data_IF_801429524192
#
_entry.id   IF_801429524192
#
_cell.length_a   1.000
_cell.length_b   1.000
_cell.length_c   1.000
_cell.angle_alpha   90.00
_cell.angle_beta   90.00
_cell.angle_gamma   90.00
#
_symmetry.space_group_name_H-M   'P 1'
#
loop_
_entity.id
_entity.type
_entity.pdbx_description
1 polymer ?
#
# COMPACT_ATOMS: atom_id res chain seq x y z
N UNK A 1 1.39 4.01 4.48
CA UNK A 1 0.51 4.76 5.15
C UNK A 1 -0.52 4.72 3.44
N UNK A 2 -0.48 6.08 2.93
CA UNK A 2 -1.04 6.20 1.45
C UNK A 2 -1.88 4.92 0.72
N UNK A 3 -1.33 3.97 0.62
CA UNK A 3 -1.25 2.79 -0.15
C UNK A 3 -2.36 1.74 0.79
N UNK A 4 -2.41 2.10 2.36
CA UNK A 4 -3.51 1.28 3.07
C UNK A 4 -4.88 2.41 2.79
N UNK A 5 -4.67 3.88 2.69
CA UNK A 5 -6.02 4.55 2.62
C UNK A 5 -6.54 4.40 1.58
N UNK A 6 -5.73 4.14 0.31
CA UNK A 6 -6.09 3.96 -1.03
C UNK A 6 -7.26 2.58 -1.05
N UNK A 7 -6.58 1.35 -0.92
CA UNK A 7 -7.23 0.50 -0.98
C UNK A 7 -8.18 0.06 0.48
N UNK A 8 -8.35 0.63 1.44
CA UNK A 8 -9.93 0.70 1.62
C UNK A 8 -10.29 1.73 0.52
N UNK A 9 -10.07 2.98 0.53
CA UNK A 9 -10.98 3.66 -0.60
C UNK A 9 -11.70 2.81 -1.85
N UNK A 10 -10.58 1.91 -2.36
CA UNK A 10 -11.44 0.78 -3.25
C UNK A 10 -12.38 0.19 -2.60
N UNK A 11 -11.98 -0.45 -1.42
CA UNK A 11 -13.35 -1.29 -0.96
C UNK A 11 -14.62 -0.30 -0.55
N UNK A 12 -13.98 0.64 0.17
CA UNK A 12 -15.68 1.78 0.08
C UNK A 12 -16.22 1.96 -1.24
N UNK A 13 -15.38 2.14 -2.71
CA UNK A 13 -16.22 2.18 -4.13
C UNK A 13 -17.31 0.81 -4.32
N UNK A 14 -16.10 -0.18 -3.73
CA UNK A 14 -16.83 -1.87 -4.37
C UNK A 14 -17.62 -2.96 -3.50
N UNK A 15 -18.46 -1.87 -2.72
CA UNK A 15 -19.16 -2.52 -1.45
C UNK A 15 -19.98 -4.08 -1.88
N UNK A 16 -19.97 -4.50 -0.85
CA UNK A 16 -20.37 -6.09 -1.26
C UNK A 16 -19.22 -7.38 -1.88
N UNK A 17 -18.33 -6.69 -2.82
CA UNK A 17 -17.09 -7.96 -3.25
C UNK A 17 -15.91 -7.85 -2.99
N UNK A 18 -15.82 -8.69 -1.88
CA UNK A 18 -14.28 -8.17 -0.96
C UNK A 18 -13.01 -8.34 -2.31
N UNK A 19 -13.11 -9.47 -3.30
CA UNK A 19 -12.39 -9.85 -4.49
C UNK A 19 -11.74 -8.87 -5.34
N UNK A 20 -12.88 -8.31 -5.54
CA UNK A 20 -12.77 -6.92 -6.54
C UNK A 20 -12.33 -5.91 -5.92
N UNK A 21 -12.47 -5.26 -4.56
CA UNK A 21 -11.69 -4.50 -4.04
C UNK A 21 -10.60 -4.74 -3.83
N UNK A 22 -10.11 -5.90 -3.78
CA UNK A 22 -8.70 -6.79 -3.57
C UNK A 22 -7.94 -6.16 -5.04
N UNK A 23 -8.22 -6.46 -6.33
CA UNK A 23 -8.09 -6.56 -7.31
C UNK A 23 -8.00 -5.23 -7.75
N UNK A 24 -8.72 -4.73 -7.91
CA UNK A 24 -8.97 -2.99 -7.82
C UNK A 24 -7.48 -2.01 -7.01
N UNK A 25 -7.70 -2.46 -5.64
CA UNK A 25 -6.51 -1.91 -5.02
C UNK A 25 -5.02 -2.11 -5.15
N UNK A 26 -5.03 -3.69 -5.69
CA UNK A 26 -3.56 -4.00 -6.15
C UNK A 26 -3.04 -3.33 -7.54
N UNK A 27 -4.21 -2.83 -8.43
CA UNK A 27 -3.54 -2.04 -9.59
C UNK A 27 -3.08 -0.89 -9.18
N UNK A 28 -4.35 -0.21 -8.14
CA UNK A 28 -4.79 1.12 -8.47
C UNK A 28 -4.10 1.75 -7.01
N UNK A 29 -3.16 1.14 -6.24
CA UNK A 29 -2.25 1.81 -4.81
C UNK A 29 -1.35 2.00 -5.85
N UNK A 30 -0.45 0.95 -6.11
CA UNK A 30 1.21 1.30 -6.60
C UNK A 30 0.97 2.40 -7.93
N UNK A 31 -0.13 2.16 -8.96
CA UNK A 31 0.14 3.03 -9.61
C UNK A 31 -0.42 5.15 -9.40
N UNK A 32 -0.75 4.67 -8.65
CA UNK A 32 -1.00 6.20 -7.64
C UNK A 32 -0.31 6.51 -6.90
N UNK A 33 0.63 6.07 -6.02
CA UNK A 33 1.52 5.75 -5.24
C UNK A 33 2.85 6.32 -6.74
N UNK A 34 2.95 5.32 -7.07
CA UNK A 34 4.20 5.33 -8.30
C UNK A 34 3.81 6.79 -8.51
N UNK A 35 2.66 7.17 -9.23
CA UNK A 35 2.60 8.54 -9.96
C UNK A 35 2.55 9.54 -9.03
N UNK A 36 2.58 9.71 -7.73
CA UNK A 36 2.69 10.84 -6.44
C UNK A 36 4.08 10.90 -6.73
N UNK A 37 5.07 9.74 -6.24
CA UNK A 37 5.86 9.88 -6.34
C UNK A 37 7.00 10.58 -7.46
N UNK A 38 6.89 9.98 -8.92
CA UNK A 38 7.42 10.69 -9.73
C UNK A 38 7.20 12.10 -9.75
N UNK A 39 5.76 12.27 -9.76
CA UNK A 39 5.40 14.18 -9.49
C UNK A 39 6.60 14.71 -8.26
N UNK A 40 6.53 13.96 -6.99
CA UNK A 40 7.35 14.52 -6.31
C UNK A 40 8.91 15.03 -6.24
N UNK A 41 9.45 13.48 -7.14
CA UNK A 41 10.81 13.81 -7.89
C UNK A 41 10.75 14.90 -8.95
N UNK A 42 9.86 15.02 -9.92
CA UNK A 42 10.08 16.05 -10.66
C UNK A 42 9.57 17.70 -10.19
N UNK A 43 8.89 17.88 -9.39
CA UNK A 43 8.59 18.91 -8.97
C UNK A 43 9.12 19.37 -7.55
N UNK A 44 9.86 18.55 -6.98
CA UNK A 44 10.77 19.14 -5.30
C UNK A 44 12.07 19.12 -5.89
N UNK A 45 12.17 17.46 -6.26
CA UNK A 45 13.91 16.91 -5.79
C UNK A 45 14.74 17.34 -6.95
N UNK A 46 13.93 17.51 -8.37
CA UNK A 46 14.72 17.93 -9.26
C UNK A 46 15.04 19.60 -9.31
N UNK A 47 14.43 20.52 -8.64
CA UNK A 47 14.51 21.31 -8.58
C UNK A 47 15.52 22.41 -7.00
N UNK A 48 15.88 21.37 -6.28
CA UNK A 48 16.71 21.46 -5.51
C UNK A 48 18.41 20.60 -5.79
N UNK A 49 18.39 20.16 -7.13
CA UNK A 49 19.59 19.82 -7.73
C UNK A 49 19.97 17.90 -7.40
N UNK A 50 19.38 17.61 -6.39
CA UNK A 50 19.49 16.32 -5.58
C UNK A 50 20.81 16.59 -4.34
N UNK A 51 20.75 18.15 -3.67
CA UNK A 51 21.83 18.61 -2.70
C UNK A 51 21.44 17.52 -1.24
N UNK A 52 22.15 16.96 -0.46
CA UNK A 52 21.92 15.61 0.31
C UNK A 52 20.94 16.61 1.72
N UNK A 53 21.31 17.96 1.80
CA UNK A 53 20.80 18.05 3.01
C UNK A 53 19.47 18.76 2.45
N UNK A 54 19.40 19.22 1.83
CA UNK A 54 17.58 19.92 1.09
C UNK A 54 17.20 18.23 0.70
N UNK A 55 17.42 17.33 0.20
CA UNK A 55 16.75 16.16 0.08
C UNK A 55 16.30 15.95 1.15
N UNK A 56 16.98 15.94 2.46
CA UNK A 56 16.04 15.01 3.89
C UNK A 56 15.43 16.18 4.21
N UNK A 57 15.70 16.99 4.23
CA UNK A 57 14.33 18.36 4.67
C UNK A 57 13.00 18.21 3.62
N UNK A 58 13.44 18.24 2.34
CA UNK A 58 12.39 18.06 0.97
C UNK A 58 11.49 16.84 1.58
N UNK A 59 12.31 15.48 1.98
CA UNK A 59 11.38 14.61 2.15
C UNK A 59 10.64 14.23 3.45
N UNK A 60 11.42 14.53 3.96
CA UNK A 60 10.74 14.71 5.56
C UNK A 60 9.41 15.60 5.30
N UNK A 61 9.04 16.68 4.87
CA UNK A 61 8.82 17.69 4.76
C UNK A 61 7.42 16.90 3.90
N UNK A 62 7.78 16.49 3.08
CA UNK A 62 6.75 15.68 2.07
C UNK A 62 5.96 14.50 2.84
N UNK A 63 6.82 14.45 3.74
CA UNK A 63 5.77 13.03 4.42
C UNK A 63 5.26 13.45 5.71
N UNK A 64 5.54 14.54 6.42
CA UNK A 64 4.47 15.81 7.27
C UNK A 64 3.24 15.60 6.76
N UNK A 65 3.28 16.11 5.26
CA UNK A 65 2.37 17.15 4.42
C UNK A 65 1.50 16.07 4.34
N UNK A 66 1.92 14.62 3.86
CA UNK A 66 1.24 13.64 2.82
C UNK A 66 0.25 13.06 4.18
N UNK A 67 1.09 12.81 5.44
CA UNK A 67 0.47 11.90 6.80
C UNK A 67 -0.43 12.74 7.14
N UNK A 68 -0.13 14.36 7.57
CA UNK A 68 -1.43 15.47 7.85
C UNK A 68 -2.76 15.29 7.05
N UNK A 69 -2.65 15.22 5.59
CA UNK A 69 -3.41 14.89 4.49
C UNK A 69 -3.85 13.66 4.87
N UNK A 70 -3.56 12.75 4.96
CA UNK A 70 -4.38 11.15 5.26
C UNK A 70 -4.73 11.57 6.78
N UNK A 71 -4.86 12.19 7.12
CA UNK A 71 -5.14 12.40 9.27
C UNK A 71 -6.35 12.89 8.98
N UNK A 72 -6.23 14.26 8.29
CA UNK A 72 -7.74 14.97 8.09
C UNK A 72 -8.70 14.19 7.24
N UNK A 73 -8.44 13.74 5.71
CA UNK A 73 -9.61 13.12 5.08
C UNK A 73 -10.11 11.37 5.65
N UNK A 74 -9.25 10.49 6.33
CA UNK A 74 -9.56 9.41 6.40
C UNK A 74 -9.53 9.74 8.19
N UNK A 75 -9.15 10.43 9.73
CA UNK A 75 -9.42 10.10 10.12
C UNK A 75 -8.32 9.41 11.18
N UNK A 76 -7.97 9.17 12.47
CA UNK A 76 -7.36 8.42 13.47
C UNK A 76 -7.89 7.16 13.26
N UNK A 77 -8.80 7.06 12.63
CA UNK A 77 -9.45 5.52 13.46
C UNK A 77 -8.96 4.53 12.00
N UNK A 78 -8.40 3.37 12.73
CA UNK A 78 -7.93 2.40 11.41
C UNK A 78 -8.93 1.59 11.20
N UNK A 79 -9.43 1.68 9.97
CA UNK A 79 -10.75 0.93 9.23
C UNK A 79 -10.12 -0.39 8.58
N UNK A 80 -10.41 -1.16 9.25
CA UNK A 80 -9.76 -3.17 8.74
C UNK A 80 -10.16 -3.15 7.40
N UNK A 81 -9.59 -3.63 6.51
CA UNK A 81 -10.26 -3.63 5.33
C UNK A 81 -10.20 -5.52 5.28
N UNK A 82 -11.17 -6.08 5.14
CA UNK A 82 -11.83 -7.73 4.71
C UNK A 82 -10.83 -8.38 3.89
N UNK A 83 -10.60 -9.73 3.90
CA UNK A 83 -9.74 -10.36 3.45
C UNK A 83 -10.50 -11.45 2.08
N UNK A 84 -10.13 -10.70 1.05
CA UNK A 84 -10.77 -11.56 -0.25
C UNK A 84 -10.82 -12.39 -0.26
N UNK A 85 -10.34 -13.30 0.62
CA UNK A 85 -10.54 -15.23 0.42
C UNK A 85 -10.18 -15.61 2.41
N UNK A 86 -11.23 -16.21 2.78
CA UNK A 86 -11.43 -16.59 4.32
C UNK A 86 -11.24 -18.01 4.10
N UNK A 87 -9.89 -18.34 4.18
CA UNK A 87 -9.68 -19.84 4.21
C UNK A 87 -8.79 -19.68 5.65
N UNK A 88 -8.81 -20.73 6.33
CA UNK A 88 -8.00 -20.41 6.93
C UNK A 88 -7.79 -22.28 7.74
N UNK A 89 -5.99 -22.45 7.58
CA UNK A 89 -5.72 -24.04 7.99
C UNK A 89 -5.33 -24.19 9.31
N UNK A 90 -6.40 -24.80 9.83
CA UNK A 90 -5.68 -25.14 10.98
C UNK A 90 -5.21 -25.96 11.86
N UNK A 91 -4.05 -26.19 12.43
CA UNK A 91 -3.23 -26.92 12.88
C UNK A 91 -3.92 -27.39 14.09
N UNK A 92 -3.57 -28.25 15.01
CA UNK A 92 -3.91 -28.92 16.22
C UNK A 92 -3.69 -27.95 17.43
N UNK A 93 -2.53 -27.13 17.26
CA UNK A 93 -1.83 -25.98 17.91
C UNK A 93 -1.72 -24.51 17.60
N UNK A 94 -2.17 -24.09 16.31
CA UNK A 94 -1.95 -22.93 15.48
C UNK A 94 -3.05 -22.63 14.57
N UNK A 95 -3.43 -21.64 14.13
CA UNK A 95 -4.28 -21.66 12.90
C UNK A 95 -3.47 -20.38 11.86
N UNK A 96 -3.03 -20.75 10.33
CA UNK A 96 -2.90 -19.95 9.65
C UNK A 96 -4.18 -19.14 8.93
N UNK A 97 -4.35 -17.80 8.48
CA UNK A 97 -4.85 -17.35 7.45
C UNK A 97 -4.65 -18.00 6.12
N UNK A 98 -4.77 -19.40 5.13
CA UNK A 98 -4.54 -19.24 3.83
C UNK A 98 -4.60 -18.24 3.07
N UNK A 99 -5.11 -17.25 3.08
CA UNK A 99 -4.50 -15.99 2.25
C UNK A 99 -3.30 -15.50 2.47
N UNK A 100 -2.20 -15.57 3.44
CA UNK A 100 -1.31 -15.11 3.93
C UNK A 100 -0.14 -16.50 3.38
N UNK A 101 -0.43 -17.48 3.26
CA UNK A 101 0.19 -18.68 2.49
C UNK A 101 0.03 -18.71 1.23
N UNK A 102 -0.88 -18.26 0.38
CA UNK A 102 -1.20 -18.31 -1.34
C UNK A 102 -0.24 -17.06 -1.44
N UNK A 103 -0.31 -15.64 -0.83
CA UNK A 103 0.56 -14.78 -0.58
C UNK A 103 2.17 -14.85 -0.43
N UNK A 104 2.23 -15.63 0.21
CA UNK A 104 3.88 -16.19 0.79
C UNK A 104 4.43 -17.27 -0.63
N UNK A 105 3.47 -17.90 -0.67
CA UNK A 105 4.02 -18.95 -1.99
C UNK A 105 4.06 -18.53 -3.08
N UNK A 106 2.60 -17.00 -3.42
CA UNK A 106 3.14 -16.20 -4.98
C UNK A 106 4.34 -15.52 -4.68
N UNK A 107 4.80 -14.85 -3.71
CA UNK A 107 6.17 -14.38 -3.48
C UNK A 107 6.96 -15.07 -3.68
N UNK A 108 7.44 -16.09 -3.33
CA UNK A 108 8.38 -17.27 -3.15
C UNK A 108 8.47 -17.64 -4.81
N UNK A 109 7.38 -17.85 -5.67
CA UNK A 109 7.39 -17.90 -6.94
C UNK A 109 7.87 -17.10 -7.89
N UNK A 110 7.42 -15.58 -7.19
CA UNK A 110 7.76 -14.48 -8.72
C UNK A 110 9.38 -14.09 -8.07
N UNK A 111 10.12 -14.19 -7.06
CA UNK A 111 11.40 -14.03 -6.35
C UNK A 111 12.14 -14.98 -6.66
N UNK A 112 11.32 -16.42 -7.23
CA UNK A 112 12.54 -17.23 -7.66
C UNK A 112 12.60 -16.88 -9.51
N UNK A 113 11.74 -16.62 -9.84
CA UNK A 113 12.10 -16.03 -11.27
C UNK A 113 12.79 -14.96 -11.71
N UNK A 114 12.76 -14.18 -10.71
CA UNK A 114 13.76 -13.12 -10.76
C UNK A 114 14.85 -13.07 -10.51
N UNK A 115 15.82 -14.33 -9.13
CA UNK A 115 16.64 -14.51 -8.97
C UNK A 115 17.61 -13.40 -8.55
N UNK A 116 18.60 -13.34 -7.44
CA UNK A 116 19.96 -12.82 -7.46
C UNK A 116 20.72 -11.79 -8.33
#
# INVERSE_FOLDING_TARGET
MLGAVLAWACFHFTGNMPLLGFLLALIVAPVFVGGLAMLSDRLILHRIQYNPESTIVATIGLLYIIQQLVLTFFGPEARPVEAPIYFRVQFPWFGYSGYKLIVAGLSGVLCWEHGF
#
